data_IF_297661783639
#
_entry.id   IF_297661783639
#
_cell.length_a   1.000
_cell.length_b   1.000
_cell.length_c   1.000
_cell.angle_alpha   90.00
_cell.angle_beta   90.00
_cell.angle_gamma   90.00
#
_symmetry.space_group_name_H-M   'P 1'
#
loop_
_entity.id
_entity.type
_entity.pdbx_description
1 polymer ?
#
# COMPACT_ATOMS: atom_id res chain seq x y z
N UNK A 1 27.98 3.47 6.65
CA UNK A 1 26.13 3.05 5.78
C UNK A 1 25.53 1.68 6.71
N UNK A 2 24.88 1.50 7.32
CA UNK A 2 24.37 0.91 8.35
C UNK A 2 22.92 1.04 8.88
N UNK A 3 22.20 0.69 7.83
CA UNK A 3 20.42 0.97 8.29
C UNK A 3 19.83 -0.46 7.56
N UNK A 4 20.65 -1.25 8.62
CA UNK A 4 20.14 -2.78 8.13
C UNK A 4 19.97 -4.03 9.71
N UNK A 5 20.21 -2.93 10.63
CA UNK A 5 20.04 -3.51 11.84
C UNK A 5 19.04 -3.37 12.81
N UNK A 6 18.19 -2.45 12.46
CA UNK A 6 16.55 -2.77 13.19
C UNK A 6 15.73 -3.17 12.35
N UNK A 7 15.95 -4.38 11.58
CA UNK A 7 14.22 -5.26 11.28
C UNK A 7 14.73 -6.43 12.46
N UNK A 8 13.71 -6.48 13.43
CA UNK A 8 13.24 -8.02 14.10
C UNK A 8 12.91 -8.71 12.61
N UNK A 9 13.17 -9.64 12.68
CA UNK A 9 12.51 -10.73 11.61
C UNK A 9 12.17 -11.57 12.74
N UNK A 10 10.73 -11.46 12.58
CA UNK A 10 9.71 -11.93 13.75
C UNK A 10 8.92 -13.27 12.86
N UNK A 11 9.16 -14.62 13.41
CA UNK A 11 8.16 -15.41 12.99
C UNK A 11 6.61 -14.50 12.57
N UNK A 12 6.11 -15.60 11.16
CA UNK A 12 5.05 -14.54 10.44
C UNK A 12 4.27 -15.05 11.24
N UNK A 13 4.43 -15.89 12.80
CA UNK A 13 3.12 -16.37 13.59
C UNK A 13 3.21 -15.06 14.58
N UNK A 14 4.12 -14.36 14.81
CA UNK A 14 3.91 -13.14 16.00
C UNK A 14 3.52 -11.90 15.75
N UNK A 15 3.58 -11.47 14.37
CA UNK A 15 2.87 -10.22 13.83
C UNK A 15 1.46 -10.17 13.74
N UNK A 16 1.16 -9.27 14.88
CA UNK A 16 -0.35 -8.72 14.67
C UNK A 16 -1.20 -8.56 13.45
N UNK A 17 -2.15 -9.08 13.07
CA UNK A 17 -3.17 -9.01 12.03
C UNK A 17 -3.68 -7.75 11.47
N UNK A 18 -3.16 -6.77 12.96
CA UNK A 18 -3.29 -5.28 12.13
C UNK A 18 -2.30 -4.69 11.68
N UNK A 19 -0.73 -5.39 11.35
CA UNK A 19 0.20 -4.33 10.88
C UNK A 19 0.15 -4.81 9.77
N UNK A 20 0.46 -4.04 8.97
CA UNK A 20 0.81 -3.98 7.55
C UNK A 20 2.11 -4.98 7.01
N UNK A 21 2.24 -5.75 6.37
CA UNK A 21 2.69 -6.72 6.22
C UNK A 21 3.59 -6.58 4.28
N UNK A 22 4.80 -7.72 3.95
CA UNK A 22 4.58 -7.59 3.04
C UNK A 22 3.52 -8.93 2.21
N UNK A 23 3.54 -8.89 1.23
CA UNK A 23 2.27 -9.88 0.34
C UNK A 23 0.25 -9.78 1.49
N UNK A 24 0.21 -8.70 2.41
CA UNK A 24 -0.79 -7.99 2.57
C UNK A 24 -1.46 -7.21 1.25
N UNK A 25 -2.94 -7.73 1.59
CA UNK A 25 -3.99 -6.67 1.35
C UNK A 25 -4.29 -5.53 1.98
N UNK A 26 -3.75 -4.51 1.64
CA UNK A 26 -3.67 -3.33 2.52
C UNK A 26 -4.96 -2.36 1.72
N UNK A 27 -5.89 -1.63 2.60
CA UNK A 27 -6.78 -0.61 2.25
C UNK A 27 -6.14 0.81 2.88
N UNK A 28 -5.70 1.31 2.13
CA UNK A 28 -5.12 3.21 2.95
C UNK A 28 -6.35 3.92 1.95
N UNK A 29 -5.95 5.21 2.72
CA UNK A 29 -6.66 6.51 1.88
C UNK A 29 -5.02 7.70 1.97
N UNK A 30 -5.18 8.11 0.64
CA UNK A 30 -4.31 9.61 0.60
C UNK A 30 -4.79 10.31 0.75
N UNK A 31 -4.27 11.36 1.46
CA UNK A 31 -4.90 12.52 1.75
C UNK A 31 -6.43 12.38 2.48
N UNK A 32 -6.85 13.02 1.54
CA UNK A 32 -8.49 13.97 1.60
C UNK A 32 -9.22 13.15 0.94
N UNK A 33 -8.37 12.00 -0.25
CA UNK A 33 -8.95 11.80 -1.31
C UNK A 33 -10.15 11.00 -0.38
N UNK A 34 -11.81 10.73 -1.72
CA UNK A 34 -12.80 10.18 -0.84
C UNK A 34 -13.23 9.07 -0.94
N UNK A 35 -12.09 8.35 -1.70
CA UNK A 35 -12.16 6.46 -1.39
C UNK A 35 -10.72 6.08 -1.38
N UNK A 36 -10.92 4.73 -0.49
CA UNK A 36 -9.93 4.00 0.19
C UNK A 36 -9.02 3.82 -1.29
N UNK A 37 -7.77 3.58 -1.70
CA UNK A 37 -7.48 2.62 -2.47
C UNK A 37 -7.13 1.21 -1.58
N UNK A 38 -7.37 0.11 -2.62
CA UNK A 38 -7.02 -1.31 -1.70
C UNK A 38 -5.92 -1.87 -2.74
N UNK A 39 -4.94 -2.07 -2.19
CA UNK A 39 -3.77 -2.65 -3.01
C UNK A 39 -2.73 -3.81 -2.48
N UNK A 40 -2.23 -4.71 -3.48
CA UNK A 40 -1.79 -5.13 -2.61
C UNK A 40 0.18 -5.16 -2.48
N UNK A 41 0.63 -5.41 -1.39
CA UNK A 41 2.27 -4.77 -0.97
C UNK A 41 2.87 -6.05 -1.53
N UNK A 42 4.01 -6.01 -2.48
CA UNK A 42 4.58 -6.30 -3.02
C UNK A 42 5.91 -6.78 -2.96
N UNK A 43 7.22 -7.31 -3.20
CA UNK A 43 8.53 -7.10 -3.57
C UNK A 43 8.23 -6.42 -5.34
N UNK A 44 9.49 -5.85 -5.46
CA UNK A 44 9.44 -5.29 -6.75
C UNK A 44 9.62 -6.60 -7.78
N UNK A 45 10.19 -7.41 -7.24
CA UNK A 45 10.17 -8.46 -8.39
C UNK A 45 9.15 -9.17 -8.70
N UNK A 46 7.95 -9.25 -7.45
CA UNK A 46 6.69 -9.82 -7.84
C UNK A 46 5.33 -8.72 -8.22
N UNK A 47 6.05 -7.62 -8.64
CA UNK A 47 5.54 -6.80 -9.47
C UNK A 47 4.84 -6.76 -10.46
N UNK A 48 3.73 -7.19 -11.06
CA UNK A 48 2.73 -7.44 -12.34
C UNK A 48 2.12 -6.25 -12.43
N UNK A 49 1.16 -5.48 -12.10
CA UNK A 49 -0.15 -4.85 -11.71
C UNK A 49 -0.02 -3.67 -11.02
N UNK A 50 0.19 -2.23 -11.28
CA UNK A 50 0.15 -1.01 -10.81
C UNK A 50 -1.60 -0.78 -10.36
N UNK A 51 -2.37 -1.32 -11.11
CA UNK A 51 -3.55 -0.56 -10.59
C UNK A 51 -3.96 -1.87 -9.28
N UNK A 52 -3.21 -3.41 -9.27
CA UNK A 52 -3.94 -4.26 -8.42
C UNK A 52 -2.72 -4.17 -7.27
N UNK A 53 -1.40 -4.04 -7.08
CA UNK A 53 -0.11 -3.97 -6.93
C UNK A 53 0.39 -2.89 -6.91
N UNK A 54 1.32 -2.91 -4.75
CA UNK A 54 2.05 -1.93 -4.97
C UNK A 54 3.40 -2.02 -4.24
N UNK A 55 4.32 -1.80 -4.89
CA UNK A 55 5.55 -2.17 -4.65
C UNK A 55 6.02 -1.63 -2.92
N UNK A 56 6.88 -1.90 -2.12
CA UNK A 56 7.46 -2.09 -1.10
C UNK A 56 7.76 -0.94 -0.79
N UNK A 57 8.90 -0.95 -1.75
CA UNK A 57 9.91 0.07 -2.39
C UNK A 57 9.26 1.66 -2.54
N UNK A 58 8.57 1.47 -3.16
CA UNK A 58 8.14 2.58 -3.73
C UNK A 58 7.43 4.02 -2.66
N UNK A 59 7.29 5.00 -2.69
CA UNK A 59 7.04 6.40 -1.52
C UNK A 59 6.31 5.61 -0.91
N UNK A 60 5.18 5.58 -1.14
CA UNK A 60 3.72 4.84 -1.01
C UNK A 60 3.85 3.79 -0.21
N UNK A 61 4.49 2.39 -0.77
CA UNK A 61 4.35 1.69 0.00
C UNK A 61 5.26 1.45 1.11
N UNK A 62 6.33 1.95 1.19
CA UNK A 62 7.45 2.34 1.86
C UNK A 62 6.82 2.63 3.35
N UNK A 63 5.90 3.67 3.21
CA UNK A 63 4.88 4.55 3.98
C UNK A 63 4.22 3.90 4.79
N UNK A 64 3.44 2.76 4.27
CA UNK A 64 2.31 1.70 4.42
C UNK A 64 3.19 0.80 5.62
N UNK A 65 4.18 -0.16 4.96
CA UNK A 65 5.17 -1.23 5.95
C UNK A 65 4.90 -1.17 7.10
N UNK A 66 4.31 -1.85 8.39
CA UNK A 66 4.26 -1.82 9.49
C UNK A 66 3.66 -0.61 10.41
N UNK A 67 2.73 -0.13 9.57
CA UNK A 67 1.90 0.32 9.90
C UNK A 67 0.74 -0.23 10.64
N UNK A 68 0.12 0.01 11.90
CA UNK A 68 -1.32 -0.70 12.22
C UNK A 68 -2.77 0.04 11.38
N UNK A 69 -3.82 -0.76 11.52
CA UNK A 69 -5.19 -0.04 11.21
C UNK A 69 -5.49 1.05 11.95
N UNK A 70 -5.63 1.88 11.44
CA UNK A 70 -5.41 3.75 11.95
C UNK A 70 -4.45 4.01 12.09
N UNK A 71 -3.48 3.98 11.73
CA UNK A 71 -1.74 4.58 11.85
C UNK A 71 -1.99 5.38 10.86
N UNK A 72 -1.26 6.69 10.77
CA UNK A 72 -0.83 7.78 10.03
C UNK A 72 0.60 7.62 9.79
N UNK A 73 0.97 8.23 8.43
CA UNK A 73 2.20 8.61 8.04
C UNK A 73 2.08 9.39 6.97
N UNK A 74 3.24 10.71 7.32
CA UNK A 74 3.42 11.51 6.41
C UNK A 74 4.56 11.14 5.60
N UNK A 75 4.50 11.25 4.16
CA UNK A 75 5.76 10.95 2.86
C UNK A 75 5.74 11.87 2.06
N UNK A 76 6.70 12.42 1.51
CA UNK A 76 6.94 13.67 -0.03
C UNK A 76 6.29 12.44 -1.01
N UNK A 77 5.88 13.04 -1.85
CA UNK A 77 4.99 12.26 -3.22
C UNK A 77 6.56 12.80 -4.09
N UNK A 78 6.08 12.09 -4.90
CA UNK A 78 7.39 12.47 -6.19
C UNK A 78 7.40 13.88 -7.04
N UNK A 79 6.71 15.17 -6.36
CA UNK A 79 6.36 16.12 -6.78
C UNK A 79 7.39 17.00 -5.78
N UNK A 80 7.22 16.08 -4.37
CA UNK A 80 8.10 17.03 -3.00
C UNK A 80 7.09 17.15 -2.55
N UNK A 81 5.82 17.15 -2.85
CA UNK A 81 4.59 16.93 -1.67
C UNK A 81 4.13 16.40 -0.42
N UNK A 82 4.05 17.12 0.79
CA UNK A 82 3.62 16.70 1.53
C UNK A 82 2.54 15.99 2.17
N UNK A 83 2.35 14.40 1.90
CA UNK A 83 1.01 13.85 1.76
C UNK A 83 0.59 13.15 2.94
N UNK A 84 -0.53 12.48 3.20
CA UNK A 84 -0.61 11.68 4.27
C UNK A 84 -1.24 10.21 4.12
N UNK A 85 -0.70 8.88 4.45
CA UNK A 85 -1.64 7.84 4.18
C UNK A 85 -1.91 7.61 5.10
N UNK A 86 -3.14 7.02 5.63
CA UNK A 86 -4.06 5.94 5.96
C UNK A 86 -4.41 4.60 6.44
N UNK A 87 -4.02 3.86 7.03
CA UNK A 87 -4.26 2.51 7.40
C UNK A 87 -5.89 2.65 7.72
N UNK A 88 -6.62 2.06 6.96
CA UNK A 88 -7.73 2.05 6.88
C UNK A 88 -8.12 0.39 7.32
N UNK A 89 -7.82 -0.80 6.48
CA UNK A 89 -8.09 -2.08 6.73
C UNK A 89 -6.62 -2.93 6.54
N UNK A 90 -6.11 -3.94 6.82
CA UNK A 90 -5.26 -5.12 5.98
C UNK A 90 -6.00 -6.72 6.20
N UNK A 91 -5.31 -7.28 5.47
CA UNK A 91 -5.24 -8.95 4.76
C UNK A 91 -6.91 -8.98 4.10
N UNK A 92 -8.02 -8.44 3.79
CA UNK A 92 -8.98 -8.80 3.14
C UNK A 92 -8.92 -8.32 1.30
N UNK A 93 -8.72 -9.87 1.02
CA UNK A 93 -8.87 -10.01 -0.39
C UNK A 93 -10.29 -9.14 -1.17
N UNK A 94 -9.64 -8.02 -2.12
CA UNK A 94 -11.07 -7.80 -2.92
C UNK A 94 -12.06 -8.79 -3.66
N UNK A 95 -12.80 -8.59 -3.63
CA UNK A 95 -14.30 -9.66 -4.39
C UNK A 95 -13.59 -9.02 -5.68
N UNK A 96 -13.89 -10.39 -6.93
CA UNK A 96 -13.38 -10.29 -7.91
C UNK A 96 -13.86 -9.58 -9.22
N UNK A 97 -15.25 -8.71 -8.83
CA UNK A 97 -15.98 -7.66 -9.36
C UNK A 97 -14.91 -6.42 -8.84
N UNK A 98 -14.20 -5.89 -8.02
CA UNK A 98 -13.92 -4.98 -7.40
C UNK A 98 -12.26 -5.23 -8.26
N UNK A 99 -11.76 -6.18 -8.56
CA UNK A 99 -10.51 -6.17 -9.11
C UNK A 99 -10.83 -6.25 -10.61
N UNK A 100 -11.90 -6.58 -11.45
CA UNK A 100 -12.20 -6.37 -12.41
C UNK A 100 -12.73 -4.98 -12.99
N UNK A 101 -13.20 -4.09 -11.93
CA UNK A 101 -13.61 -3.05 -12.00
C UNK A 101 -12.24 -1.89 -12.07
N UNK A 102 -11.41 -2.27 -11.51
CA UNK A 102 -9.83 -1.57 -11.62
C UNK A 102 -9.32 -2.00 -13.40
N UNK A 103 -9.82 -2.63 -13.92
CA UNK A 103 -9.66 -2.58 -15.45
C UNK A 103 -9.91 -1.71 -16.09
N UNK A 104 -11.30 -0.92 -15.95
CA UNK A 104 -11.48 0.22 -16.62
C UNK A 104 -11.59 1.59 -16.24
N UNK A 105 -10.42 2.82 -16.53
CA UNK A 105 -10.27 3.83 -16.61
C UNK A 105 -9.34 4.16 -17.87
N UNK A 106 -9.16 4.32 -19.20
CA UNK A 106 -8.63 4.64 -20.03
C UNK A 106 -8.98 6.24 -19.95
N UNK A 107 -8.40 7.05 -19.54
CA UNK A 107 -8.28 8.20 -19.39
C UNK A 107 -8.28 8.84 -21.19
N UNK A 108 -9.26 8.98 -21.28
CA UNK A 108 -9.51 9.42 -22.95
C UNK A 108 -9.03 10.86 -22.71
N UNK A 109 -8.09 11.26 -23.40
CA UNK A 109 -7.40 12.57 -23.19
C UNK A 109 -8.12 13.19 -25.00
N UNK A 110 -8.82 13.74 -25.14
CA UNK A 110 -9.02 14.38 -26.46
C UNK A 110 -9.78 15.72 -26.14
N UNK A 111 -9.96 17.06 -26.27
CA UNK A 111 -9.61 17.87 -26.95
C UNK A 111 -9.36 18.94 -27.31
#
# INVERSE_FOLDING_TARGET
MSEVERAYVCDDAEVPSDIVQLNDWVTFRVGDEPHPERKLLLCPDDFSNQRIHLSVLSLRGAALLGLRIGDQMKFNDHEGQLIQVTVVHVGAVPAEHELLSSHGRTISIEH
#
